data_IF_385328616398
#
_entry.id   IF_385328616398
#
_cell.length_a   1.000
_cell.length_b   1.000
_cell.length_c   1.000
_cell.angle_alpha   90.00
_cell.angle_beta   90.00
_cell.angle_gamma   90.00
#
_symmetry.space_group_name_H-M   'P 1'
#
loop_
_entity.id
_entity.type
_entity.pdbx_description
1 polymer ?
#
# COMPACT_ATOMS: atom_id res chain seq x y z
N UNK A 1 34.17 2.82 24.73
CA UNK A 1 32.72 3.65 25.26
C UNK A 1 32.60 5.06 24.12
N UNK A 2 31.36 5.19 23.34
CA UNK A 2 30.18 5.01 23.45
C UNK A 2 29.66 5.70 22.27
N UNK A 3 28.64 4.85 22.15
CA UNK A 3 28.08 4.98 20.57
C UNK A 3 27.07 3.85 19.82
N UNK A 4 26.33 3.20 20.55
CA UNK A 4 25.72 2.15 20.07
C UNK A 4 24.34 3.24 18.90
N UNK A 5 25.21 2.92 18.29
CA UNK A 5 23.92 3.57 17.03
C UNK A 5 22.36 2.36 16.92
N UNK A 6 21.47 3.07 17.31
CA UNK A 6 20.07 2.07 17.54
C UNK A 6 19.27 2.58 15.90
N UNK A 7 19.39 1.11 15.27
CA UNK A 7 18.43 0.33 14.34
C UNK A 7 18.38 1.74 13.82
N UNK A 8 18.83 2.62 12.68
CA UNK A 8 18.46 3.39 11.62
C UNK A 8 18.12 2.15 10.16
N UNK A 9 17.49 1.57 10.30
CA UNK A 9 16.52 0.85 9.09
C UNK A 9 16.43 1.84 7.89
N UNK A 10 17.03 1.78 7.39
CA UNK A 10 17.67 3.24 5.95
C UNK A 10 15.94 2.64 5.25
N UNK A 11 14.79 3.43 5.39
CA UNK A 11 13.48 3.42 4.88
C UNK A 11 13.51 4.67 3.56
N UNK A 12 13.89 4.67 2.91
CA UNK A 12 13.31 5.39 1.84
C UNK A 12 14.10 6.50 1.62
N UNK A 13 14.64 6.44 0.38
CA UNK A 13 15.58 7.41 -0.68
C UNK A 13 13.95 8.59 -0.95
N UNK A 14 14.47 9.95 -0.71
CA UNK A 14 13.50 10.69 -0.88
C UNK A 14 14.22 11.50 -2.18
N UNK A 15 13.47 10.94 -3.10
CA UNK A 15 14.11 11.45 -4.52
C UNK A 15 12.79 11.20 -5.98
N UNK A 16 11.94 11.10 -5.80
CA UNK A 16 10.94 11.92 -6.41
C UNK A 16 9.78 12.87 -6.33
N UNK A 17 9.61 13.74 -6.31
CA UNK A 17 8.87 14.70 -6.25
C UNK A 17 7.36 14.72 -6.86
N UNK A 18 6.99 13.66 -7.73
CA UNK A 18 5.52 13.46 -7.85
C UNK A 18 4.48 12.19 -7.14
N UNK A 19 5.65 11.52 -6.11
CA UNK A 19 4.60 10.41 -5.30
C UNK A 19 3.43 11.29 -4.46
N UNK A 20 2.69 12.24 -4.43
CA UNK A 20 0.98 12.59 -3.80
C UNK A 20 1.22 10.58 -3.27
N UNK A 21 1.71 10.60 -1.49
CA UNK A 21 0.62 9.28 -0.93
C UNK A 21 -0.36 9.11 -1.35
N UNK A 22 -0.72 8.04 -1.90
CA UNK A 22 -2.50 7.74 -1.84
C UNK A 22 -2.74 7.70 -0.38
N UNK A 23 -4.08 7.73 0.45
CA UNK A 23 -4.37 7.81 1.81
C UNK A 23 -3.65 6.34 2.69
N UNK A 24 -2.57 6.91 3.51
CA UNK A 24 -1.92 5.64 4.06
C UNK A 24 -1.79 4.30 4.07
N UNK A 25 -1.39 3.76 2.94
CA UNK A 25 -0.91 2.24 2.69
C UNK A 25 0.39 2.82 2.24
N UNK A 26 1.13 1.68 2.64
CA UNK A 26 2.62 1.06 2.55
C UNK A 26 2.66 1.05 0.73
N UNK A 27 4.08 1.20 0.25
CA UNK A 27 4.48 1.05 -0.64
C UNK A 27 4.41 -0.83 -1.47
N UNK A 28 3.21 -0.61 -2.81
CA UNK A 28 2.92 -2.28 -2.36
C UNK A 28 1.38 -2.71 -2.33
N UNK A 29 0.74 -1.51 -1.29
CA UNK A 29 -0.64 -1.73 -0.74
C UNK A 29 -1.50 -0.77 -1.92
N UNK A 30 -2.63 -1.72 -1.94
CA UNK A 30 -3.75 -0.77 -2.69
C UNK A 30 -4.81 -0.07 -1.81
N UNK A 31 -5.52 0.56 -1.88
CA UNK A 31 -6.25 1.38 -0.91
C UNK A 31 -7.44 1.07 -1.45
N UNK A 32 -8.07 0.14 -0.54
CA UNK A 32 -10.07 0.18 -0.95
C UNK A 32 -10.34 1.61 -0.72
N UNK A 33 -11.90 1.51 -1.36
CA UNK A 33 -12.82 2.90 -0.89
C UNK A 33 -13.57 2.70 0.54
N UNK A 34 -13.47 1.72 1.33
CA UNK A 34 -13.04 1.52 2.71
C UNK A 34 -12.52 2.19 3.55
N UNK A 35 -11.10 2.74 3.04
CA UNK A 35 -10.00 3.20 3.77
C UNK A 35 -9.26 2.53 4.31
N UNK A 36 -9.28 1.04 3.71
CA UNK A 36 -8.59 0.23 4.14
C UNK A 36 -7.32 -0.49 3.17
N UNK A 37 -6.31 -1.00 3.87
CA UNK A 37 -4.93 -1.20 2.73
C UNK A 37 -5.08 -2.23 2.58
N UNK A 38 -4.69 -3.02 1.42
CA UNK A 38 -4.27 -4.43 1.59
C UNK A 38 -3.43 -4.90 0.56
N UNK A 39 -2.83 -5.77 0.53
CA UNK A 39 -1.55 -5.84 -0.65
C UNK A 39 -2.23 -5.62 -2.13
N UNK A 40 -0.94 -5.26 -2.78
CA UNK A 40 -1.87 -4.73 -5.02
C UNK A 40 -1.91 -6.18 -5.23
N UNK A 41 -0.95 -7.33 -4.65
CA UNK A 41 -1.42 -8.84 -5.16
C UNK A 41 -2.92 -9.05 -4.82
N UNK A 42 -3.63 -8.66 -3.73
CA UNK A 42 -4.64 -8.74 -3.57
C UNK A 42 -6.19 -8.52 -4.65
N UNK A 43 -5.40 -7.58 -5.58
CA UNK A 43 -6.28 -6.89 -6.33
C UNK A 43 -6.58 -7.92 -7.10
N UNK A 44 -8.29 -8.26 -7.77
CA UNK A 44 -8.29 -9.36 -8.82
C UNK A 44 -8.26 -10.54 -7.96
N UNK A 45 -7.91 -10.86 -7.46
CA UNK A 45 -7.13 -12.46 -6.96
C UNK A 45 -8.53 -13.24 -6.70
N UNK A 46 -9.57 -12.68 -6.76
CA UNK A 46 -10.87 -13.73 -6.46
C UNK A 46 -11.47 -13.66 -5.42
N UNK A 47 -10.74 -12.98 -3.82
CA UNK A 47 -11.53 -13.07 -2.69
C UNK A 47 -11.56 -11.74 -2.08
N UNK A 48 -12.44 -11.22 -1.28
CA UNK A 48 -13.06 -9.87 -1.03
C UNK A 48 -11.97 -10.09 0.34
N UNK A 49 -10.93 -9.45 -0.03
CA UNK A 49 -10.16 -8.41 1.57
C UNK A 49 -10.37 -7.33 2.00
N UNK A 50 -10.84 -6.54 0.80
CA UNK A 50 -11.41 -5.08 1.33
C UNK A 50 -12.53 -5.27 2.00
N UNK A 51 -13.40 -6.50 2.43
CA UNK A 51 -14.43 -6.51 2.79
C UNK A 51 -15.89 -5.73 2.41
N UNK A 52 -15.42 -4.88 1.43
CA UNK A 52 -16.16 -4.28 0.62
C UNK A 52 -16.54 -4.29 -1.12
N UNK A 53 -16.01 -5.67 -1.44
CA UNK A 53 -15.59 -6.03 -2.60
C UNK A 53 -14.91 -4.82 -3.95
N UNK A 54 -14.63 -3.92 -3.29
CA UNK A 54 -13.93 -2.97 -3.92
C UNK A 54 -12.52 -3.14 -4.64
N UNK A 55 -11.61 -4.06 -3.89
CA UNK A 55 -10.36 -4.93 -4.67
C UNK A 55 -11.15 -6.05 -5.66
N UNK A 56 -12.30 -6.49 -5.66
CA UNK A 56 -12.64 -7.10 -6.39
C UNK A 56 -13.96 -6.34 -7.81
N UNK A 57 -14.09 -5.33 -7.40
CA UNK A 57 -14.65 -4.38 -8.18
C UNK A 57 -14.53 -4.66 -10.18
N UNK A 58 -15.71 -5.25 -10.53
CA UNK A 58 -15.01 -5.82 -12.41
C UNK A 58 -14.66 -4.16 -12.93
N UNK A 59 -15.07 -2.95 -12.25
CA UNK A 59 -14.42 -1.64 -13.04
C UNK A 59 -13.09 -1.30 -12.71
N UNK A 60 -12.35 -1.98 -11.24
CA UNK A 60 -11.24 -2.11 -11.11
C UNK A 60 -10.12 -3.16 -11.74
N UNK A 61 -10.81 -3.96 -11.96
CA UNK A 61 -10.24 -5.57 -12.46
C UNK A 61 -10.15 -5.48 -13.98
N UNK A 62 -11.01 -4.68 -14.92
CA UNK A 62 -10.35 -4.71 -15.95
C UNK A 62 -9.77 -3.65 -16.91
N UNK A 63 -9.41 -3.13 -16.36
CA UNK A 63 -8.51 -1.97 -16.15
C UNK A 63 -7.26 -2.75 -16.86
#
# INVERSE_FOLDING_TARGET
MTGVFPFSRLMASPANPSYVPPPQCQPGEFACKNNRCIQERWKCDGDNDCLDNSDEAPDLCRE
#
